data_IF_340172107528
#
_entry.id   IF_340172107528
#
_cell.length_a   1.000
_cell.length_b   1.000
_cell.length_c   1.000
_cell.angle_alpha   90.00
_cell.angle_beta   90.00
_cell.angle_gamma   90.00
#
_symmetry.space_group_name_H-M   'P 1'
#
loop_
_entity.id
_entity.type
_entity.pdbx_description
1 polymer ?
#
# COMPACT_ATOMS: atom_id res chain seq x y z
N UNK A 1 11.64 -19.09 -21.02
CA UNK A 1 11.17 -18.05 -19.82
C UNK A 1 9.72 -18.83 -19.21
N UNK A 2 9.94 -19.51 -17.88
CA UNK A 2 9.18 -20.48 -17.36
C UNK A 2 8.21 -19.24 -17.28
N UNK A 3 7.10 -19.18 -17.07
CA UNK A 3 5.84 -17.79 -16.70
C UNK A 3 5.78 -18.11 -15.57
N UNK A 4 5.50 -16.59 -15.09
CA UNK A 4 5.27 -16.28 -13.42
C UNK A 4 3.78 -16.18 -13.25
N UNK A 5 4.05 -17.77 -12.65
CA UNK A 5 2.27 -17.97 -12.44
C UNK A 5 1.92 -17.45 -10.87
N UNK A 6 1.03 -16.40 -10.88
CA UNK A 6 0.19 -16.50 -9.57
C UNK A 6 -0.19 -17.03 -8.91
N UNK A 7 -0.40 -17.11 -7.57
CA UNK A 7 -0.92 -18.15 -7.59
C UNK A 7 -2.22 -17.33 -6.40
N UNK A 8 -3.29 -17.59 -6.31
CA UNK A 8 -4.28 -16.64 -5.52
C UNK A 8 -4.29 -16.77 -4.10
N UNK A 9 -4.13 -15.78 -3.62
CA UNK A 9 -4.42 -15.52 -2.09
C UNK A 9 -5.44 -15.64 -1.03
N UNK A 10 -6.76 -15.49 -2.10
CA UNK A 10 -8.12 -15.29 -2.49
C UNK A 10 -9.09 -15.58 -3.05
N UNK A 11 -10.20 -16.32 -3.33
CA UNK A 11 -10.68 -16.11 -4.86
C UNK A 11 -11.44 -14.97 -5.22
N UNK A 12 -10.89 -14.03 -4.72
CA UNK A 12 -11.29 -12.71 -5.05
C UNK A 12 -10.21 -11.40 -5.77
N UNK A 13 -8.99 -11.58 -4.72
CA UNK A 13 -8.04 -10.16 -4.77
C UNK A 13 -6.79 -11.43 -4.37
N UNK A 14 -5.74 -10.70 -4.59
CA UNK A 14 -4.47 -11.09 -4.31
C UNK A 14 -3.86 -12.43 -4.71
N UNK A 15 -2.42 -11.73 -5.02
CA UNK A 15 -1.72 -13.23 -5.36
C UNK A 15 -0.45 -13.39 -4.73
N UNK A 16 0.02 -14.46 -4.95
CA UNK A 16 1.59 -14.78 -4.64
C UNK A 16 2.30 -14.66 -5.55
N UNK A 17 3.67 -14.24 -5.82
CA UNK A 17 4.25 -14.39 -6.78
C UNK A 17 5.15 -15.06 -6.59
N UNK A 18 5.96 -16.55 -7.13
CA UNK A 18 6.99 -16.99 -6.60
C UNK A 18 8.12 -16.85 -7.63
N UNK A 19 9.01 -17.11 -7.90
CA UNK A 19 10.24 -17.30 -8.56
C UNK A 19 10.74 -16.07 -9.12
N UNK A 20 10.92 -15.49 -8.66
CA UNK A 20 11.28 -13.60 -9.01
C UNK A 20 12.11 -13.42 -8.02
N UNK A 21 12.95 -12.63 -8.50
CA UNK A 21 13.96 -11.17 -7.16
C UNK A 21 13.74 -10.27 -7.59
N UNK A 22 12.74 -9.44 -6.77
CA UNK A 22 13.17 -8.14 -7.20
C UNK A 22 14.38 -7.03 -7.23
N UNK A 23 15.19 -7.68 -6.49
CA UNK A 23 16.28 -7.18 -6.89
C UNK A 23 17.09 -6.80 -8.04
N UNK A 24 16.57 -7.55 -9.14
CA UNK A 24 17.35 -7.96 -10.36
C UNK A 24 16.36 -7.84 -11.37
N UNK A 25 15.29 -7.47 -11.01
CA UNK A 25 14.02 -6.87 -12.23
C UNK A 25 14.77 -5.65 -12.43
N UNK A 26 14.54 -5.13 -13.88
CA UNK A 26 14.70 -3.99 -14.82
C UNK A 26 13.17 -3.00 -14.57
N UNK A 27 13.18 -1.82 -14.34
CA UNK A 27 12.39 -0.99 -14.04
C UNK A 27 11.14 -1.00 -15.28
N UNK A 28 11.93 -1.69 -16.67
CA UNK A 28 10.89 -1.93 -17.68
C UNK A 28 9.59 -3.05 -17.33
N UNK A 29 10.64 -4.46 -16.89
CA UNK A 29 9.71 -5.14 -16.26
C UNK A 29 8.97 -4.84 -15.12
N UNK A 30 9.54 -4.06 -14.62
CA UNK A 30 8.55 -3.90 -13.10
C UNK A 30 7.06 -3.12 -13.93
N UNK A 31 7.16 -2.41 -15.07
CA UNK A 31 6.46 -1.45 -15.37
C UNK A 31 5.41 -1.96 -16.30
N UNK A 32 5.67 -3.10 -16.76
CA UNK A 32 5.49 -3.74 -18.07
C UNK A 32 4.71 -5.42 -17.41
N UNK A 33 4.98 -5.57 -16.09
CA UNK A 33 4.63 -6.60 -15.39
C UNK A 33 3.94 -6.63 -14.59
N UNK A 34 4.96 -5.98 -13.23
CA UNK A 34 4.33 -5.63 -12.00
C UNK A 34 2.95 -5.11 -11.57
N UNK A 35 2.99 -3.94 -12.31
CA UNK A 35 2.26 -2.46 -13.00
C UNK A 35 0.32 -3.18 -13.13
N UNK A 36 0.82 -3.79 -14.29
CA UNK A 36 -0.68 -4.61 -14.68
C UNK A 36 -1.57 -5.44 -13.39
N UNK A 37 -0.25 -6.27 -13.21
CA UNK A 37 -0.56 -7.28 -12.31
C UNK A 37 -1.49 -6.96 -11.27
N UNK A 38 -0.85 -5.44 -10.29
CA UNK A 38 -1.40 -5.20 -8.96
C UNK A 38 -2.33 -4.02 -9.31
N UNK A 39 -2.63 -3.83 -10.27
CA UNK A 39 -4.01 -3.21 -10.73
C UNK A 39 -5.08 -4.35 -10.79
N UNK A 40 -5.23 -5.77 -11.75
CA UNK A 40 -5.70 -6.67 -11.66
C UNK A 40 -5.98 -7.25 -10.18
N UNK A 41 -5.11 -7.26 -9.32
CA UNK A 41 -4.99 -8.64 -8.35
C UNK A 41 -5.02 -7.49 -6.85
N UNK A 42 -5.02 -6.33 -6.90
CA UNK A 42 -4.55 -5.18 -5.80
C UNK A 42 -3.92 -5.64 -5.07
N UNK A 43 -3.16 -6.76 -4.91
CA UNK A 43 -2.60 -7.81 -3.98
C UNK A 43 -1.72 -7.64 -4.51
N UNK A 44 -0.15 -8.08 -4.19
CA UNK A 44 1.13 -9.02 -4.71
C UNK A 44 2.26 -9.00 -3.34
N UNK A 45 2.11 -10.64 -3.06
CA UNK A 45 2.71 -10.84 -2.17
C UNK A 45 4.16 -11.58 -2.85
N UNK A 46 5.36 -11.27 -2.41
CA UNK A 46 6.57 -11.45 -3.12
C UNK A 46 7.28 -11.83 -1.46
N UNK A 47 7.93 -13.63 -1.86
CA UNK A 47 8.33 -13.72 -0.78
C UNK A 47 9.75 -14.44 -0.97
N UNK A 48 10.67 -14.13 0.26
CA UNK A 48 12.22 -14.57 -0.09
C UNK A 48 12.80 -13.41 -0.70
N UNK A 49 12.48 -12.26 -0.92
CA UNK A 49 12.94 -10.45 -1.30
C UNK A 49 14.04 -10.24 -0.14
N UNK A 50 15.45 -10.15 -1.07
CA UNK A 50 16.36 -9.47 -0.29
C UNK A 50 16.37 -7.83 -1.12
N UNK A 51 16.09 -7.16 -0.08
CA UNK A 51 15.98 -5.30 -0.95
C UNK A 51 16.91 -4.50 -0.48
N UNK A 52 18.15 -3.87 -1.42
CA UNK A 52 18.34 -2.77 -0.60
C UNK A 52 17.43 -1.46 -0.47
N UNK A 53 17.55 -0.44 -0.05
CA UNK A 53 16.55 0.90 0.18
C UNK A 53 16.28 1.11 -1.85
N UNK A 54 17.12 0.98 -1.87
CA UNK A 54 17.65 1.61 -3.65
C UNK A 54 16.46 0.84 -4.42
N UNK A 55 16.77 -0.43 -3.95
CA UNK A 55 16.17 -1.53 -5.51
C UNK A 55 14.51 -1.38 -5.19
N UNK A 56 14.47 -1.08 -3.86
CA UNK A 56 13.18 -0.79 -3.06
C UNK A 56 12.65 0.20 -3.67
N UNK A 57 12.85 1.00 -4.41
CA UNK A 57 12.31 2.45 -4.88
C UNK A 57 12.55 2.25 -5.79
N UNK A 58 13.23 1.41 -6.85
CA UNK A 58 13.12 0.96 -7.79
C UNK A 58 11.92 0.37 -7.99
N UNK A 59 11.22 -0.67 -7.71
CA UNK A 59 10.17 -1.37 -7.78
C UNK A 59 9.04 -0.63 -7.35
N UNK A 60 8.94 0.36 -6.47
CA UNK A 60 8.12 1.31 -6.18
C UNK A 60 7.75 2.38 -7.54
N UNK A 61 8.82 2.78 -7.84
CA UNK A 61 8.93 3.75 -8.94
C UNK A 61 8.16 3.24 -10.16
N UNK A 62 8.39 1.74 -10.72
CA UNK A 62 7.72 1.14 -11.64
C UNK A 62 5.98 1.29 -11.36
N UNK A 63 5.69 1.37 -10.19
CA UNK A 63 3.88 1.23 -10.19
C UNK A 63 3.56 2.51 -9.94
N UNK A 64 4.67 3.92 -9.66
CA UNK A 64 3.94 5.43 -9.65
C UNK A 64 5.30 5.80 -9.47
N UNK A 65 4.93 7.27 -9.49
CA UNK A 65 5.87 7.97 -8.57
C UNK A 65 6.15 7.95 -6.62
N UNK A 66 7.56 7.63 -6.17
CA UNK A 66 7.50 7.27 -5.10
C UNK A 66 7.45 8.68 -4.66
N UNK A 67 6.69 8.96 -3.06
CA UNK A 67 6.66 9.52 -2.42
C UNK A 67 8.00 10.12 -1.43
N UNK A 68 8.63 11.57 -1.05
CA UNK A 68 9.03 11.77 -0.17
C UNK A 68 8.66 11.75 0.97
N UNK A 69 8.76 11.70 2.15
CA UNK A 69 8.22 11.53 3.88
C UNK A 69 8.83 12.35 4.61
N UNK A 70 8.30 12.85 5.50
CA UNK A 70 9.01 13.32 7.04
C UNK A 70 9.12 12.47 7.55
N UNK A 71 10.15 11.99 7.96
CA UNK A 71 10.76 10.81 8.87
C UNK A 71 11.80 10.05 7.97
N UNK A 72 11.26 9.72 6.69
CA UNK A 72 12.17 8.71 5.92
C UNK A 72 13.43 8.82 6.09
N UNK A 73 14.02 7.68 5.89
CA UNK A 73 15.57 7.40 5.75
C UNK A 73 16.70 8.65 5.25
N UNK A 74 17.25 9.19 6.16
CA UNK A 74 18.58 10.28 5.28
C UNK A 74 18.67 10.43 3.93
N UNK A 75 19.16 9.07 3.83
CA UNK A 75 19.81 8.76 2.51
C UNK A 75 19.12 8.07 1.52
N UNK A 76 17.69 7.99 1.80
CA UNK A 76 16.74 7.27 0.97
C UNK A 76 15.43 8.32 1.39
N UNK A 77 14.89 8.98 1.02
CA UNK A 77 13.70 10.33 1.31
C UNK A 77 12.27 9.61 0.53
N UNK A 78 12.50 8.48 0.05
CA UNK A 78 11.05 8.24 -0.40
C UNK A 78 11.22 6.54 0.50
N UNK A 79 12.02 5.95 1.33
CA UNK A 79 11.54 5.20 2.31
C UNK A 79 11.21 5.46 3.63
N UNK A 80 10.13 5.32 3.85
CA UNK A 80 9.99 5.38 5.47
C UNK A 80 10.00 4.24 6.36
N UNK A 81 10.42 4.54 7.69
CA UNK A 81 10.44 2.93 8.60
C UNK A 81 9.66 2.96 9.14
N UNK A 82 8.77 2.16 8.91
CA UNK A 82 7.81 1.69 10.57
C UNK A 82 8.24 0.67 11.17
N UNK A 83 8.39 0.57 12.62
CA UNK A 83 8.87 0.20 13.42
C UNK A 83 8.16 0.25 15.05
N UNK A 84 7.67 -1.11 15.26
CA UNK A 84 6.97 -1.21 16.89
C UNK A 84 7.79 -1.65 17.77
N UNK A 85 7.47 -1.32 19.07
CA UNK A 85 8.44 -1.96 20.21
C UNK A 85 7.81 -2.07 21.17
N UNK A 86 8.21 -2.48 22.85
CA UNK A 86 7.77 -2.02 23.75
C UNK A 86 7.35 -0.68 24.09
N UNK A 87 8.06 0.34 23.42
CA UNK A 87 8.06 1.63 23.75
C UNK A 87 7.17 2.25 22.61
N UNK A 88 6.73 1.62 21.50
CA UNK A 88 6.17 2.31 20.78
C UNK A 88 5.49 1.44 20.29
N UNK A 89 3.89 0.98 20.97
CA UNK A 89 2.90 0.10 20.28
C UNK A 89 2.42 0.41 18.86
N UNK A 90 1.91 -0.57 17.83
CA UNK A 90 1.61 -0.18 16.74
C UNK A 90 0.09 0.89 17.28
N UNK A 91 -0.19 1.30 16.32
CA UNK A 91 -1.43 2.01 16.21
C UNK A 91 -2.41 1.69 15.38
N UNK A 92 -2.00 1.71 14.06
CA UNK A 92 -2.84 0.62 12.57
C UNK A 92 -4.11 -0.24 13.07
N UNK A 93 -4.66 0.00 13.85
CA UNK A 93 -5.57 -1.64 14.09
C UNK A 93 -6.92 -1.49 13.67
N UNK A 94 -7.36 0.11 12.82
CA UNK A 94 -8.81 0.11 12.13
C UNK A 94 -8.51 -0.44 10.64
N UNK A 95 -9.51 -0.44 10.11
CA UNK A 95 -9.71 -0.52 8.69
C UNK A 95 -9.69 0.70 7.81
N UNK A 96 -8.85 1.22 7.44
CA UNK A 96 -8.42 2.34 6.66
C UNK A 96 -7.81 2.18 5.28
N UNK A 97 -7.67 3.46 4.34
CA UNK A 97 -6.95 3.76 3.27
C UNK A 97 -6.00 4.94 3.42
N UNK A 98 -4.93 4.68 3.08
CA UNK A 98 -3.96 5.68 3.58
C UNK A 98 -4.57 7.39 3.14
N UNK A 99 -3.67 7.84 3.41
CA UNK A 99 -4.16 9.42 3.40
C UNK A 99 -5.10 9.56 2.46
N UNK A 100 -6.22 8.83 2.77
CA UNK A 100 -7.44 9.81 2.07
C UNK A 100 -7.99 10.77 1.99
N UNK A 101 -7.70 11.60 2.93
CA UNK A 101 -7.90 13.40 3.46
C UNK A 101 -7.24 14.15 2.24
N UNK A 102 -6.24 13.74 1.33
CA UNK A 102 -5.85 14.67 0.41
C UNK A 102 -6.42 14.76 -0.48
N UNK A 103 -6.28 15.44 -1.44
CA UNK A 103 -6.84 15.69 -3.07
C UNK A 103 -6.35 14.60 -3.76
N UNK A 104 -5.50 14.05 -4.06
CA UNK A 104 -5.03 12.92 -4.45
C UNK A 104 -3.85 12.37 -3.73
N UNK A 105 -4.71 11.29 -3.13
CA UNK A 105 -4.10 10.29 -2.30
C UNK A 105 -3.46 8.95 -3.20
N UNK A 106 -2.36 8.38 -2.59
CA UNK A 106 -1.40 7.69 -3.05
C UNK A 106 -2.33 6.48 -3.81
N UNK A 107 -1.34 6.14 -5.31
CA UNK A 107 -2.35 5.03 -5.91
C UNK A 107 -2.12 3.66 -5.05
N UNK A 108 -0.96 3.20 -4.02
CA UNK A 108 -0.62 2.13 -3.28
C UNK A 108 0.78 2.28 -2.78
N UNK A 109 1.46 1.20 -2.13
CA UNK A 109 2.45 1.10 -1.22
C UNK A 109 3.50 0.20 -1.60
N UNK A 110 4.53 0.09 -1.54
CA UNK A 110 5.47 -0.69 -1.63
C UNK A 110 6.11 -1.23 -0.20
N UNK A 111 5.44 -2.19 0.43
CA UNK A 111 5.80 -2.58 2.07
C UNK A 111 7.01 -3.22 1.90
N UNK A 112 8.64 -3.57 2.85
CA UNK A 112 9.10 -4.60 2.80
C UNK A 112 9.24 -4.94 4.11
N UNK A 113 9.32 -6.27 5.04
CA UNK A 113 9.68 -7.20 5.64
C UNK A 113 10.94 -6.73 6.42
N UNK A 114 11.39 -6.05 7.15
CA UNK A 114 13.01 -6.08 7.82
C UNK A 114 12.88 -6.78 8.78
N UNK A 115 12.36 -6.87 9.56
CA UNK A 115 12.47 -7.96 11.02
C UNK A 115 10.68 -7.96 11.53
N UNK A 116 10.33 -8.99 11.51
CA UNK A 116 8.88 -9.18 12.21
C UNK A 116 8.73 -10.28 13.09
N UNK A 117 8.05 -10.25 14.39
CA UNK A 117 8.14 -11.14 15.30
C UNK A 117 7.58 -12.92 14.83
N UNK A 118 7.65 -13.91 15.33
CA UNK A 118 7.46 -15.10 14.89
C UNK A 118 5.99 -15.44 14.46
N UNK A 119 4.98 -14.49 15.15
CA UNK A 119 3.72 -15.01 15.15
C UNK A 119 2.90 -13.16 15.75
N UNK A 120 1.67 -13.18 15.16
CA UNK A 120 1.47 -11.85 14.90
C UNK A 120 1.74 -10.64 14.52
N UNK A 121 1.34 -10.06 14.36
CA UNK A 121 1.49 -8.56 13.41
C UNK A 121 1.31 -8.61 11.69
N UNK A 122 -0.11 -9.55 11.37
CA UNK A 122 -0.90 -9.38 10.53
C UNK A 122 -1.62 -8.62 10.35
N UNK A 123 -1.03 -7.69 8.37
CA UNK A 123 -2.03 -7.47 7.88
C UNK A 123 -3.04 -7.73 7.11
N UNK A 124 -4.16 -7.07 7.41
CA UNK A 124 -5.69 -7.26 6.76
C UNK A 124 -5.60 -6.46 5.61
N UNK A 125 -6.33 -6.94 4.48
CA UNK A 125 -6.58 -6.40 3.16
C UNK A 125 -8.18 -6.74 2.96
N UNK A 126 -8.93 -5.94 1.78
CA UNK A 126 -10.09 -5.85 1.59
C UNK A 126 -10.43 -5.09 0.30
N UNK A 127 -11.23 -6.01 -0.48
CA UNK A 127 -11.34 -5.41 -1.60
C UNK A 127 -12.67 -4.84 -2.17
N UNK A 128 -12.56 -3.21 -2.37
CA UNK A 128 -13.56 -2.12 -1.84
C UNK A 128 -14.36 -2.39 -3.27
N UNK A 129 -13.52 -2.54 -4.43
CA UNK A 129 -14.14 -3.10 -5.80
C UNK A 129 -15.31 -3.93 -5.93
N UNK A 130 -14.53 -5.30 -4.99
CA UNK A 130 -15.65 -6.74 -4.83
C UNK A 130 -16.92 -6.31 -4.00
N UNK A 131 -16.46 -5.32 -2.46
CA UNK A 131 -17.79 -4.89 -1.72
C UNK A 131 -18.63 -3.83 -2.38
N UNK A 132 -18.21 -3.30 -3.22
CA UNK A 132 -18.97 -2.37 -3.96
C UNK A 132 -20.27 -2.89 -5.10
N UNK A 133 -19.58 -3.91 -5.75
CA UNK A 133 -20.38 -4.99 -6.95
C UNK A 133 -21.35 -5.68 -6.07
N UNK A 134 -20.64 -5.73 -4.82
CA UNK A 134 -21.85 -6.84 -4.03
C UNK A 134 -23.17 -6.18 -3.20
N UNK A 135 -23.10 -5.01 -3.38
CA UNK A 135 -23.88 -4.10 -2.75
C UNK A 135 -25.99 -4.43 -3.17
N UNK A 136 -26.64 -4.62 -3.28
CA UNK A 136 -27.87 -4.07 -3.97
C UNK A 136 -27.84 -2.87 -4.53
N UNK A 137 -28.57 -3.68 -5.78
CA UNK A 137 -28.56 -2.00 -6.82
C UNK A 137 -29.11 -0.93 -6.37
N UNK A 138 -30.47 -0.94 -5.34
CA UNK A 138 -30.69 0.37 -4.73
C UNK A 138 -29.75 1.15 -4.08
N UNK A 139 -29.03 0.34 -3.04
CA UNK A 139 -27.65 1.16 -2.29
C UNK A 139 -26.49 1.33 -3.02
N UNK A 140 -26.45 0.82 -3.90
CA UNK A 140 -25.52 1.19 -5.04
C UNK A 140 -25.70 2.30 -5.44
N UNK A 141 -26.51 2.68 -6.39
CA UNK A 141 -27.51 3.67 -6.96
C UNK A 141 -27.79 4.90 -6.16
N UNK A 142 -28.24 4.72 -4.69
CA UNK A 142 -28.20 5.56 -3.91
C UNK A 142 -26.31 6.26 -3.45
N UNK A 143 -25.68 5.11 -3.59
CA UNK A 143 -24.38 5.74 -2.56
C UNK A 143 -23.62 6.40 -3.63
N UNK A 144 -23.30 6.13 -5.24
CA UNK A 144 -22.80 6.47 -6.21
C UNK A 144 -23.45 8.19 -6.55
N UNK A 145 -24.44 8.78 -6.22
CA UNK A 145 -24.67 10.13 -5.70
C UNK A 145 -23.70 10.94 -4.63
N UNK A 146 -23.43 10.43 -3.52
CA UNK A 146 -22.97 10.70 -2.21
C UNK A 146 -21.37 11.73 -2.16
N UNK A 147 -21.14 12.60 -1.85
CA UNK A 147 -19.95 12.53 -1.47
C UNK A 147 -19.43 11.98 -0.03
N UNK A 148 -18.11 12.10 0.50
CA UNK A 148 -17.78 11.55 1.74
C UNK A 148 -16.43 12.30 2.21
N UNK A 149 -16.59 13.25 2.94
CA UNK A 149 -15.44 14.30 3.94
C UNK A 149 -14.89 13.17 4.62
N UNK A 150 -13.28 13.17 4.36
CA UNK A 150 -12.25 12.81 4.91
C UNK A 150 -11.38 13.80 5.34
N UNK A 151 -11.42 13.19 6.58
CA UNK A 151 -10.58 14.22 7.55
C UNK A 151 -9.50 13.68 8.47
N UNK A 152 -8.35 14.23 8.86
CA UNK A 152 -7.67 13.41 10.35
C UNK A 152 -7.95 13.71 11.60
N UNK A 153 -8.72 14.74 11.45
CA UNK A 153 -9.76 15.33 12.79
C UNK A 153 -10.21 13.95 13.93
N UNK A 154 -10.43 12.79 13.40
CA UNK A 154 -10.90 11.83 14.03
C UNK A 154 -9.81 11.09 14.46
N UNK A 155 -8.44 11.13 13.30
CA UNK A 155 -7.36 10.24 13.69
C UNK A 155 -6.69 10.98 14.58
N UNK A 156 -7.04 12.11 15.31
CA UNK A 156 -5.95 12.79 16.54
C UNK A 156 -5.48 14.37 15.27
N UNK A 157 -5.77 15.22 15.18
CA UNK A 157 -5.24 16.43 14.81
C UNK A 157 -3.81 17.07 15.54
N UNK A 158 -3.35 16.04 16.37
CA UNK A 158 -1.93 15.49 17.02
C UNK A 158 -1.03 14.87 16.12
N UNK A 159 -1.53 14.29 15.54
CA UNK A 159 -0.65 12.74 15.17
C UNK A 159 -0.31 13.54 13.54
N UNK A 160 -0.97 14.26 13.05
CA UNK A 160 -0.55 14.59 11.80
C UNK A 160 0.49 15.82 11.75
N UNK A 161 1.60 15.35 11.07
CA UNK A 161 3.27 15.70 11.19
C UNK A 161 3.00 17.41 10.73
N UNK A 162 3.31 18.71 11.25
CA UNK A 162 2.71 19.96 10.61
C UNK A 162 3.10 20.43 9.09
N UNK A 163 3.78 19.60 8.88
CA UNK A 163 3.92 19.61 7.11
C UNK A 163 2.83 19.25 6.49
N UNK A 164 2.03 18.21 6.81
CA UNK A 164 1.18 17.92 6.11
C UNK A 164 -0.14 18.54 6.16
N UNK A 165 -0.34 19.60 7.10
CA UNK A 165 -1.94 20.14 7.66
C UNK A 165 -1.88 21.22 6.47
N UNK A 166 -0.79 21.46 5.39
CA UNK A 166 -1.41 22.26 3.89
C UNK A 166 -1.88 21.23 2.74
N UNK A 167 -1.81 20.04 2.97
CA UNK A 167 -2.55 18.90 2.63
C UNK A 167 -3.85 18.52 2.96
N UNK A 168 -4.46 19.19 3.69
CA UNK A 168 -6.16 18.91 4.60
C UNK A 168 -6.62 19.42 3.83
N UNK A 169 -7.71 18.93 2.74
CA UNK A 169 -8.97 19.75 2.46
C UNK A 169 -9.35 21.04 2.94
N UNK A 170 -10.09 21.81 2.40
CA UNK A 170 -10.20 23.05 3.34
C UNK A 170 -12.43 22.65 3.88
#
# INVERSE_FOLDING_TARGET
MTAMEPCPLTPVFGVEISDIQLAYCSADFAADVIRPLLLDHKLLVFRGQTLTPESHVRIAAAIGTPERFPGALADQPEVVRIAHGPAAPPTENIWHSDMSFREEPPMGAVLRSVSVPRSGGDTLFADMRYALNRLPGEVRDFIEQLDACHDVGKCAPSSVAPELRSQLRP
#
